data_IF_393326502136
#
_entry.id   IF_393326502136
#
_cell.length_a   1.000
_cell.length_b   1.000
_cell.length_c   1.000
_cell.angle_alpha   90.00
_cell.angle_beta   90.00
_cell.angle_gamma   90.00
#
_symmetry.space_group_name_H-M   'P 1'
#
loop_
_entity.id
_entity.type
_entity.pdbx_description
1 polymer ?
#
# COMPACT_ATOMS: atom_id res chain seq x y z
N UNK A 1 18.46 -4.89 -17.11
CA UNK A 1 17.90 -5.84 -17.98
C UNK A 1 17.09 -6.66 -17.02
N UNK A 2 15.59 -6.41 -16.69
CA UNK A 2 14.99 -7.21 -16.04
C UNK A 2 14.64 -8.36 -16.92
N UNK A 3 14.75 -9.99 -16.67
CA UNK A 3 14.23 -11.38 -17.45
C UNK A 3 13.17 -11.24 -17.35
N UNK A 4 12.39 -11.09 -19.20
CA UNK A 4 11.12 -11.02 -19.67
C UNK A 4 10.60 -12.42 -18.44
N UNK A 5 11.82 -13.55 -18.49
CA UNK A 5 10.64 -14.45 -17.62
C UNK A 5 10.30 -14.54 -16.46
N UNK A 6 10.56 -13.82 -15.73
CA UNK A 6 10.27 -13.39 -14.24
C UNK A 6 9.12 -12.69 -14.01
N UNK A 7 8.54 -11.52 -15.09
CA UNK A 7 7.54 -10.83 -14.73
C UNK A 7 6.25 -11.30 -15.30
N UNK A 8 6.47 -11.68 -16.62
CA UNK A 8 5.48 -12.82 -16.90
C UNK A 8 4.61 -13.86 -16.07
N UNK A 9 5.89 -15.03 -15.25
CA UNK A 9 5.85 -15.76 -13.91
C UNK A 9 4.97 -14.12 -12.97
N UNK A 10 4.99 -13.53 -12.16
CA UNK A 10 4.81 -12.52 -11.47
C UNK A 10 3.35 -12.18 -12.07
N UNK A 11 3.24 -11.45 -13.55
CA UNK A 11 1.12 -11.01 -13.68
C UNK A 11 0.74 -12.94 -13.57
N UNK A 12 1.17 -13.76 -13.84
CA UNK A 12 0.33 -14.71 -14.14
C UNK A 12 0.02 -15.36 -12.56
N UNK A 13 0.87 -15.15 -11.67
CA UNK A 13 0.85 -15.13 -9.58
C UNK A 13 -0.07 -14.52 -9.65
N UNK A 14 -0.91 -13.09 -10.07
CA UNK A 14 -1.56 -11.88 -10.06
C UNK A 14 -2.85 -12.12 -10.32
N UNK A 15 -2.79 -13.06 -11.73
CA UNK A 15 -3.97 -13.28 -12.14
C UNK A 15 -4.55 -14.53 -11.20
N UNK A 16 -3.77 -15.49 -10.74
CA UNK A 16 -4.07 -17.14 -10.19
C UNK A 16 -4.69 -16.36 -8.92
N UNK A 17 -4.21 -15.44 -8.05
CA UNK A 17 -4.26 -15.13 -6.68
C UNK A 17 -6.21 -14.48 -7.12
N UNK A 18 -6.26 -13.29 -7.79
CA UNK A 18 -7.43 -12.92 -8.16
C UNK A 18 -8.63 -13.88 -8.55
N UNK A 19 -8.33 -14.99 -9.33
CA UNK A 19 -9.45 -16.34 -9.48
C UNK A 19 -9.54 -16.84 -8.21
N UNK A 20 -8.33 -17.51 -7.42
CA UNK A 20 -8.31 -18.11 -6.28
C UNK A 20 -9.52 -16.91 -5.16
N UNK A 21 -9.64 -15.65 -4.86
CA UNK A 21 -10.13 -15.11 -4.25
C UNK A 21 -12.21 -14.98 -4.93
N UNK A 22 -11.96 -14.62 -6.12
CA UNK A 22 -13.43 -14.89 -6.86
C UNK A 22 -13.94 -16.09 -6.68
N UNK A 23 -13.28 -17.46 -6.49
CA UNK A 23 -13.46 -18.66 -6.11
C UNK A 23 -14.29 -18.94 -5.08
N UNK A 24 -12.99 -18.83 -4.21
CA UNK A 24 -13.80 -18.48 -2.55
C UNK A 24 -14.78 -17.90 -2.15
N UNK A 25 -14.67 -16.40 -2.65
CA UNK A 25 -16.45 -15.84 -2.48
C UNK A 25 -17.63 -16.39 -2.90
N UNK A 26 -17.35 -16.78 -4.09
CA UNK A 26 -18.60 -17.74 -4.52
C UNK A 26 -18.79 -18.66 -3.80
N UNK A 27 -17.30 -19.34 -3.38
CA UNK A 27 -18.01 -20.48 -2.47
C UNK A 27 -18.81 -20.12 -0.93
N UNK A 28 -18.43 -19.09 0.13
CA UNK A 28 -18.78 -18.07 0.63
C UNK A 28 -19.98 -18.56 0.61
N UNK A 29 -20.59 -17.36 -0.25
CA UNK A 29 -22.06 -17.38 -0.68
C UNK A 29 -22.61 -18.67 -0.85
N UNK A 30 -22.68 -19.55 -1.69
CA UNK A 30 -23.23 -20.68 -1.70
C UNK A 30 -23.55 -20.93 -0.17
N UNK A 31 -22.44 -21.10 0.45
CA UNK A 31 -22.56 -22.02 1.71
C UNK A 31 -23.66 -21.00 3.02
N UNK A 32 -23.55 -19.76 2.58
CA UNK A 32 -24.51 -18.91 2.65
C UNK A 32 -25.85 -19.12 2.39
N UNK A 33 -26.16 -19.04 1.50
CA UNK A 33 -27.66 -19.59 0.55
C UNK A 33 -28.08 -20.86 1.07
N UNK A 34 -27.18 -21.63 0.77
CA UNK A 34 -27.91 -23.42 1.19
C UNK A 34 -27.61 -23.59 3.08
N UNK A 35 -27.54 -22.37 3.42
CA UNK A 35 -27.78 -22.45 4.84
C UNK A 35 -26.47 -23.30 5.35
N UNK A 36 -25.55 -23.95 4.77
CA UNK A 36 -24.15 -24.38 5.07
C UNK A 36 -23.85 -24.48 6.74
N UNK A 37 -22.82 -25.47 6.85
CA UNK A 37 -21.77 -24.95 7.66
C UNK A 37 -20.73 -24.28 8.49
N UNK A 38 -21.11 -23.67 9.51
CA UNK A 38 -20.49 -22.52 10.26
C UNK A 38 -18.96 -22.72 10.30
N UNK A 39 -18.41 -23.89 10.43
CA UNK A 39 -17.07 -24.29 10.60
C UNK A 39 -16.63 -24.14 9.38
N UNK A 40 -17.36 -24.65 8.13
CA UNK A 40 -16.59 -24.72 6.74
C UNK A 40 -16.72 -23.23 6.32
N UNK A 41 -17.85 -22.22 6.79
CA UNK A 41 -17.61 -20.95 6.46
C UNK A 41 -16.58 -20.28 6.99
N UNK A 42 -16.10 -20.35 8.47
CA UNK A 42 -15.17 -19.89 9.19
C UNK A 42 -13.84 -20.23 8.45
N UNK A 43 -13.50 -21.05 7.86
CA UNK A 43 -12.65 -21.72 6.89
C UNK A 43 -12.47 -20.73 6.05
N UNK A 44 -13.25 -20.42 5.83
CA UNK A 44 -13.57 -19.79 3.99
C UNK A 44 -13.37 -18.50 4.06
N UNK A 45 -13.75 -17.88 5.43
CA UNK A 45 -13.22 -16.41 5.61
C UNK A 45 -11.96 -16.48 5.35
N UNK A 46 -11.10 -17.53 6.52
CA UNK A 46 -9.90 -16.98 7.07
C UNK A 46 -8.83 -17.24 5.54
N UNK A 47 -9.56 -18.65 4.78
CA UNK A 47 -8.56 -18.26 3.44
C UNK A 47 -8.49 -17.61 2.68
N UNK A 48 -9.78 -17.23 2.53
CA UNK A 48 -9.94 -15.41 1.72
C UNK A 48 -9.24 -14.10 2.00
N UNK A 49 -9.34 -13.95 3.30
CA UNK A 49 -8.20 -13.04 4.03
C UNK A 49 -6.68 -13.29 3.86
N UNK A 50 -6.73 -14.70 3.44
CA UNK A 50 -4.87 -15.17 3.50
C UNK A 50 -4.90 -14.88 2.40
N UNK A 51 -5.67 -15.31 1.23
CA UNK A 51 -5.46 -14.61 -0.48
C UNK A 51 -5.69 -13.38 -0.68
N UNK A 52 -6.07 -12.31 -0.07
CA UNK A 52 -6.14 -11.25 -0.05
C UNK A 52 -4.91 -10.32 0.11
N UNK A 53 -4.41 -10.86 1.26
CA UNK A 53 -3.22 -10.52 1.73
C UNK A 53 -2.02 -10.50 1.07
N UNK A 54 -1.72 -12.03 0.11
CA UNK A 54 -0.96 -12.30 -0.62
C UNK A 54 -0.88 -11.59 -1.73
N UNK A 55 -2.04 -11.48 -2.29
CA UNK A 55 -2.22 -10.56 -3.46
C UNK A 55 -1.93 -9.09 -3.04
N UNK A 56 -1.87 -8.83 -1.92
CA UNK A 56 -1.66 -7.32 -1.29
C UNK A 56 0.29 -7.35 -1.14
N UNK A 57 1.15 -8.23 -0.78
CA UNK A 57 1.65 -7.86 -0.84
C UNK A 57 2.73 -8.29 -2.19
N UNK A 58 2.08 -9.21 -3.13
CA UNK A 58 2.38 -9.20 -4.55
C UNK A 58 2.23 -7.91 -5.21
N UNK A 59 1.32 -7.11 -4.77
CA UNK A 59 0.94 -5.70 -5.46
C UNK A 59 2.16 -4.86 -5.17
N UNK A 60 2.78 -4.87 -3.56
CA UNK A 60 3.59 -4.12 -3.11
C UNK A 60 4.72 -4.56 -3.44
N UNK A 61 5.57 -5.43 -3.71
CA UNK A 61 6.34 -6.61 -4.59
C UNK A 61 6.66 -5.40 -6.21
N UNK A 62 5.50 -5.33 -7.03
CA UNK A 62 5.57 -5.49 -8.11
C UNK A 62 4.73 -4.44 -8.61
N UNK A 63 4.66 -3.37 -7.95
CA UNK A 63 4.17 -2.05 -8.08
C UNK A 63 5.14 -0.97 -8.49
N UNK A 64 6.89 -0.84 -7.97
CA UNK A 64 7.79 0.13 -7.96
C UNK A 64 8.71 -0.67 -9.55
N UNK A 65 7.96 -2.45 -10.16
CA UNK A 65 8.48 -2.20 -11.28
C UNK A 65 7.78 -1.81 -12.20
N UNK A 66 6.22 -1.79 -12.21
CA UNK A 66 5.61 -1.22 -13.29
C UNK A 66 6.07 -0.12 -13.38
N UNK A 67 5.91 0.56 -14.78
CA UNK A 67 5.11 1.45 -15.15
C UNK A 67 4.19 2.41 -14.61
N UNK A 68 4.09 3.68 -14.39
CA UNK A 68 3.39 4.33 -13.86
C UNK A 68 1.35 3.77 -14.77
N UNK A 69 1.29 3.99 -15.54
CA UNK A 69 -0.25 3.47 -15.72
C UNK A 69 -0.53 2.47 -15.84
N UNK A 70 0.62 1.19 -15.89
CA UNK A 70 0.23 0.05 -15.50
C UNK A 70 0.12 -0.09 -13.68
N UNK A 71 1.08 0.53 -12.74
CA UNK A 71 0.47 0.49 -11.52
C UNK A 71 -0.62 0.96 -11.03
N UNK A 72 -1.22 2.56 -11.72
CA UNK A 72 -2.37 2.73 -11.48
C UNK A 72 -3.60 1.24 -11.33
N UNK A 73 -3.50 0.95 -12.76
CA UNK A 73 -4.40 -0.42 -13.36
C UNK A 73 -4.18 -1.11 -12.55
N UNK A 74 -3.48 -1.77 -11.92
CA UNK A 74 -3.17 -3.12 -10.96
C UNK A 74 -3.55 -2.35 -9.33
N UNK A 75 -3.45 -1.07 -9.06
CA UNK A 75 -3.57 -0.43 -7.74
C UNK A 75 -5.55 -0.49 -8.01
N UNK A 76 -6.03 -0.10 -9.00
CA UNK A 76 -7.31 -0.03 -9.14
C UNK A 76 -7.81 -1.07 -9.22
N UNK A 77 -7.47 -2.13 -9.91
CA UNK A 77 -8.01 -3.82 -9.64
C UNK A 77 -7.90 -4.50 -8.51
N UNK A 78 -6.83 -4.18 -7.38
CA UNK A 78 -6.57 -4.36 -6.55
C UNK A 78 -7.51 -4.14 -5.79
N UNK A 79 -7.97 -2.78 -5.54
CA UNK A 79 -8.96 -2.11 -4.65
C UNK A 79 -10.31 -2.88 -4.83
N UNK A 80 -10.83 -3.27 -5.93
CA UNK A 80 -11.67 -4.07 -6.34
C UNK A 80 -12.24 -4.98 -5.57
N UNK A 81 -11.11 -5.82 -5.38
CA UNK A 81 -11.00 -6.97 -4.92
C UNK A 81 -10.52 -7.34 -3.20
N UNK A 82 -9.99 -5.75 -2.59
CA UNK A 82 -10.60 -5.63 -1.27
C UNK A 82 -11.49 -5.25 -0.80
N UNK A 83 -12.60 -4.40 -2.01
CA UNK A 83 -13.62 -4.10 -1.34
C UNK A 83 -14.65 -5.41 -1.72
N UNK A 84 -14.72 -6.19 -2.12
CA UNK A 84 -15.22 -7.38 -2.73
C UNK A 84 -15.12 -8.37 -1.52
N UNK A 85 -13.74 -8.56 -0.81
CA UNK A 85 -13.52 -9.59 0.48
C UNK A 85 -14.13 -9.15 1.18
N UNK A 86 -14.02 -7.86 1.67
CA UNK A 86 -14.48 -7.25 2.76
C UNK A 86 -16.34 -7.05 3.01
N UNK A 87 -16.54 -6.79 1.47
CA UNK A 87 -18.52 -7.19 1.78
C UNK A 87 -18.95 -8.60 1.71
N UNK A 88 -17.73 -9.54 1.27
CA UNK A 88 -18.23 -11.19 1.21
C UNK A 88 -17.81 -11.37 2.71
N UNK A 89 -16.96 -10.76 3.83
CA UNK A 89 -16.38 -11.38 5.11
C UNK A 89 -17.72 -10.66 5.47
N UNK A 90 -18.04 -9.39 5.51
CA UNK A 90 -18.92 -8.78 6.65
C UNK A 90 -20.19 -9.83 6.49
N UNK A 91 -20.77 -10.41 4.95
CA UNK A 91 -21.90 -10.97 4.58
C UNK A 91 -21.56 -12.56 5.48
N UNK A 92 -20.63 -13.18 5.39
CA UNK A 92 -20.53 -13.91 6.32
C UNK A 92 -20.39 -14.30 7.97
N UNK A 93 -20.34 -12.99 8.35
CA UNK A 93 -20.11 -13.09 9.87
C UNK A 93 -21.43 -11.63 10.03
N UNK A 94 -22.71 -11.63 9.13
CA UNK A 94 -23.72 -11.00 9.26
C UNK A 94 -24.42 -12.49 9.59
N UNK A 95 -23.86 -14.26 8.27
CA UNK A 95 -25.01 -15.21 8.61
C UNK A 95 -24.89 -15.85 10.14
N UNK A 96 -23.16 -15.53 9.82
CA UNK A 96 -22.57 -16.72 11.78
C UNK A 96 -23.38 -16.22 12.77
N UNK A 97 -23.58 -14.59 12.92
CA UNK A 97 -24.31 -14.17 14.09
C UNK A 97 -25.57 -14.33 13.67
N UNK A 98 -26.39 -14.17 12.58
CA UNK A 98 -27.37 -15.02 12.76
C UNK A 98 -28.31 -16.59 13.15
N UNK A 99 -26.96 -17.25 13.34
CA UNK A 99 -26.86 -18.57 13.63
C UNK A 99 -26.04 -18.54 15.26
N UNK A 100 -25.99 -17.25 16.14
CA UNK A 100 -25.53 -17.87 17.47
C UNK A 100 -26.97 -18.43 18.34
N UNK A 101 -26.16 -19.44 18.91
CA UNK A 101 -27.33 -20.48 19.87
C UNK A 101 -27.80 -21.30 19.01
N UNK A 102 -28.09 -21.76 17.60
CA UNK A 102 -28.15 -22.60 17.12
C UNK A 102 -26.95 -24.05 17.79
N UNK A 103 -27.37 -25.07 17.62
CA UNK A 103 -26.67 -26.71 17.76
C UNK A 103 -25.64 -26.77 16.79
N UNK A 104 -24.35 -26.83 16.72
CA UNK A 104 -23.15 -27.20 15.83
C UNK A 104 -24.20 -28.24 14.81
N UNK A 105 -24.22 -27.84 13.66
CA UNK A 105 -24.61 -28.76 12.38
C UNK A 105 -23.84 -30.04 12.14
N UNK A 106 -24.17 -30.95 12.54
CA UNK A 106 -23.92 -32.71 12.66
C UNK A 106 -23.27 -32.36 10.79
N UNK A 107 -21.84 -32.99 10.38
CA UNK A 107 -20.88 -32.81 9.59
C UNK A 107 -21.82 -33.58 8.11
N UNK A 108 -22.58 -33.23 7.64
CA UNK A 108 -23.09 -34.08 6.27
C UNK A 108 -21.55 -34.01 5.05
N UNK A 109 -20.92 -34.89 5.10
CA UNK A 109 -19.88 -34.67 4.24
C UNK A 109 -19.65 -34.84 2.90
N UNK A 110 -19.89 -33.35 1.80
CA UNK A 110 -19.65 -33.11 1.22
C UNK A 110 -18.74 -31.75 0.77
N UNK A 111 -17.67 -31.86 1.36
CA UNK A 111 -16.50 -31.67 0.55
C UNK A 111 -15.36 -32.79 0.26
N UNK A 112 -15.58 -32.71 -1.07
CA UNK A 112 -13.79 -32.95 -2.13
C UNK A 112 -12.85 -32.14 -1.73
N UNK A 113 -12.31 -31.99 -0.82
CA UNK A 113 -11.21 -31.46 -0.28
C UNK A 113 -9.92 -32.21 -1.15
N UNK A 114 -8.80 -31.42 -1.96
CA UNK A 114 -7.70 -32.52 -2.03
C UNK A 114 -6.70 -32.96 -0.69
N UNK A 115 -6.97 -34.27 -0.92
CA UNK A 115 -6.18 -35.25 0.44
C UNK A 115 -4.98 -35.12 0.41
N UNK A 116 -5.02 -33.91 1.19
CA UNK A 116 -3.15 -33.64 1.63
C UNK A 116 -3.25 -33.86 3.70
N UNK A 117 -2.16 -34.62 4.03
CA UNK A 117 -2.18 -34.47 5.25
C UNK A 117 -2.93 -34.20 6.30
N UNK A 118 -3.73 -34.57 6.74
CA UNK A 118 -4.50 -34.79 8.43
C UNK A 118 -3.10 -34.40 9.08
N UNK A 119 -2.49 -33.12 9.61
CA UNK A 119 -2.13 -32.33 10.58
C UNK A 119 -2.54 -32.87 11.97
N UNK A 120 -1.54 -32.85 12.58
CA UNK A 120 -2.04 -32.88 14.36
C UNK A 120 -1.94 -31.49 14.57
N UNK A 121 -3.02 -31.79 16.10
CA UNK A 121 -3.23 -30.02 16.13
C UNK A 121 -2.26 -29.46 17.11
N UNK A 122 -1.53 -30.30 16.97
CA UNK A 122 -0.06 -29.50 17.55
C UNK A 122 0.75 -28.96 16.56
N UNK A 123 1.13 -29.63 14.65
CA UNK A 123 1.71 -28.84 13.93
C UNK A 123 0.90 -27.79 13.44
N UNK A 124 -0.89 -27.95 13.42
CA UNK A 124 -1.76 -26.48 13.22
C UNK A 124 -1.29 -25.56 14.18
N UNK A 125 -0.98 -25.63 15.02
CA UNK A 125 -0.30 -24.47 16.30
C UNK A 125 0.55 -24.18 15.96
N UNK A 126 1.73 -25.01 15.34
CA UNK A 126 3.12 -24.18 14.85
C UNK A 126 2.95 -23.62 13.58
N UNK A 127 2.17 -24.09 13.04
CA UNK A 127 2.17 -23.44 11.44
C UNK A 127 1.08 -22.21 11.46
N UNK A 128 0.15 -21.91 12.85
CA UNK A 128 -0.70 -20.45 12.81
C UNK A 128 0.55 -19.82 13.22
N UNK A 129 1.48 -20.49 14.20
CA UNK A 129 2.52 -19.40 14.91
C UNK A 129 3.50 -18.64 13.71
N UNK A 130 3.94 -19.73 12.89
CA UNK A 130 4.90 -19.53 11.85
C UNK A 130 4.57 -18.43 10.78
N UNK A 131 2.51 -18.53 10.64
CA UNK A 131 2.01 -17.62 9.91
C UNK A 131 1.70 -16.66 10.36
N UNK A 132 1.82 -16.18 11.84
CA UNK A 132 1.55 -14.99 12.68
C UNK A 132 3.05 -13.83 12.56
N UNK A 133 3.68 -14.86 12.53
CA UNK A 133 5.58 -14.19 12.72
C UNK A 133 5.47 -13.98 11.11
N UNK A 134 5.18 -14.63 9.86
CA UNK A 134 5.30 -14.21 8.65
C UNK A 134 4.45 -13.15 7.74
N UNK A 135 3.15 -12.99 8.89
CA UNK A 135 2.29 -11.66 8.99
C UNK A 135 3.24 -10.75 9.60
N UNK A 136 3.53 -10.55 10.64
CA UNK A 136 4.13 -9.53 11.32
C UNK A 136 5.11 -9.17 10.26
N UNK A 137 6.08 -10.05 9.73
CA UNK A 137 7.35 -10.13 9.17
C UNK A 137 6.99 -9.22 8.02
N UNK A 138 6.07 -9.60 7.11
CA UNK A 138 5.27 -8.88 5.90
C UNK A 138 4.78 -7.42 6.39
N UNK A 139 4.22 -7.73 7.42
CA UNK A 139 3.68 -6.10 7.56
C UNK A 139 4.57 -4.88 7.91
N UNK A 140 5.70 -5.07 8.77
CA UNK A 140 6.95 -4.96 8.90
C UNK A 140 7.72 -4.27 7.65
N UNK A 141 7.58 -4.49 6.50
CA UNK A 141 8.20 -4.84 5.18
C UNK A 141 7.54 -3.80 4.59
N UNK A 142 5.92 -3.58 5.19
CA UNK A 142 5.09 -2.55 4.32
C UNK A 142 5.07 -1.32 4.38
N UNK A 143 5.46 -1.09 6.16
CA UNK A 143 5.33 -0.13 6.99
C UNK A 143 7.08 0.37 6.76
N UNK A 144 7.81 0.15 6.57
CA UNK A 144 8.86 0.67 6.65
C UNK A 144 9.45 1.29 4.95
N UNK A 145 9.07 0.76 3.98
CA UNK A 145 9.45 1.72 2.88
C UNK A 145 7.75 2.68 2.74
N UNK A 146 6.98 2.57 3.70
CA UNK A 146 6.03 3.61 3.98
C UNK A 146 6.70 5.07 4.92
N UNK A 147 6.90 4.73 5.85
CA UNK A 147 7.47 5.91 6.65
C UNK A 147 8.37 6.27 6.03
N UNK A 148 9.49 5.54 5.16
CA UNK A 148 10.48 6.55 3.86
C UNK A 148 9.76 7.31 3.20
N UNK A 149 9.16 6.83 2.83
CA UNK A 149 7.92 7.66 1.52
C UNK A 149 7.62 8.54 2.38
N UNK A 150 6.95 8.62 3.32
CA UNK A 150 6.43 9.51 4.50
C UNK A 150 7.86 10.79 4.93
N UNK A 151 9.10 10.18 5.25
CA UNK A 151 9.61 11.30 5.68
C UNK A 151 10.45 11.97 4.77
N UNK A 152 10.76 11.19 3.38
CA UNK A 152 10.93 11.89 1.90
C UNK A 152 10.68 12.98 1.53
N UNK A 153 8.79 13.02 1.80
CA UNK A 153 7.82 13.73 0.80
C UNK A 153 7.79 14.76 2.53
N UNK A 154 8.05 14.72 3.76
CA UNK A 154 8.13 15.45 4.59
C UNK A 154 9.44 16.25 4.23
N UNK A 155 10.66 15.71 4.16
CA UNK A 155 12.22 16.53 3.35
C UNK A 155 12.30 17.29 2.68
N UNK A 156 11.28 17.22 1.31
CA UNK A 156 10.84 17.74 0.22
C UNK A 156 10.11 19.49 0.18
N UNK A 157 8.55 18.54 1.25
CA UNK A 157 8.27 19.67 1.43
C UNK A 157 8.79 21.19 2.64
N UNK A 158 9.68 20.15 3.25
CA UNK A 158 10.42 21.34 4.49
C UNK A 158 11.43 21.70 3.39
N UNK A 159 12.03 21.74 2.74
CA UNK A 159 13.22 21.79 1.58
C UNK A 159 12.26 23.14 0.26
N UNK A 160 11.14 23.01 0.34
CA UNK A 160 10.54 23.81 -0.29
C UNK A 160 9.86 25.22 0.59
N UNK A 161 9.80 25.01 1.63
CA UNK A 161 9.20 25.73 2.65
C UNK A 161 10.44 26.58 2.54
N UNK A 162 12.13 26.38 3.10
CA UNK A 162 13.03 27.19 2.94
C UNK A 162 12.98 27.96 1.61
N UNK A 163 13.07 27.28 0.57
CA UNK A 163 13.20 27.97 -0.90
C UNK A 163 12.44 29.24 -0.90
N UNK A 164 11.14 28.94 -0.38
CA UNK A 164 10.47 29.97 -0.38
C UNK A 164 10.78 30.94 0.80
N UNK A 165 11.29 30.61 1.71
CA UNK A 165 11.34 31.57 2.58
C UNK A 165 12.60 32.31 2.10
N UNK A 166 13.99 32.41 1.78
CA UNK A 166 14.78 32.85 0.57
C UNK A 166 14.47 33.22 -0.49
N UNK A 167 13.44 33.00 -1.33
CA UNK A 167 12.99 33.56 -2.50
C UNK A 167 11.99 35.14 -2.18
N UNK A 168 10.91 34.55 -1.03
CA UNK A 168 10.34 35.67 -0.74
C UNK A 168 10.74 37.14 0.20
N UNK A 169 12.02 36.47 0.79
CA UNK A 169 12.77 37.74 0.95
C UNK A 169 13.18 38.87 0.38
N UNK A 170 12.36 39.68 0.60
CA UNK A 170 12.38 41.08 -0.43
C UNK A 170 13.74 41.50 -0.27
N UNK A 171 14.66 41.88 -1.38
CA UNK A 171 15.96 42.51 -1.46
C UNK A 171 16.03 43.65 -0.90
N UNK A 172 16.47 43.58 0.39
CA UNK A 172 16.72 44.82 1.00
C UNK A 172 17.18 46.33 0.00
N UNK A 173 16.27 47.67 0.27
CA UNK A 173 16.27 48.68 -0.73
C UNK A 173 17.87 48.76 -0.36
N UNK A 174 19.00 48.86 -1.39
CA UNK A 174 20.24 49.11 -1.61
C UNK A 174 20.10 51.05 -1.46
N UNK A 175 20.28 51.07 -0.17
CA UNK A 175 20.52 52.38 0.62
C UNK A 175 21.46 53.12 -0.79
N UNK A 176 21.44 53.85 -1.99
CA UNK A 176 22.01 54.35 -2.40
C UNK A 176 22.34 55.98 -1.54
N UNK A 177 23.65 55.73 -0.71
CA UNK A 177 23.76 56.86 -0.27
C UNK A 177 23.93 58.14 -1.57
N UNK A 178 23.85 59.15 -2.04
CA UNK A 178 24.62 59.57 -3.27
C UNK A 178 25.94 60.41 -2.78
N UNK A 179 26.76 59.64 -3.00
CA UNK A 179 28.49 60.35 -3.05
C UNK A 179 28.11 61.96 -3.55
N UNK A 180 28.72 62.90 -2.87
CA UNK A 180 28.93 64.57 -3.32
C UNK A 180 29.62 64.52 -3.76
N UNK A 181 30.12 64.36 -4.53
CA UNK A 181 31.78 65.17 -5.54
C UNK A 181 31.76 66.25 -5.06
N UNK A 182 33.75 65.90 -4.15
CA UNK A 182 34.05 67.66 -3.30
C UNK A 182 33.71 68.84 -4.42
N UNK A 183 33.16 69.75 -4.43
CA UNK A 183 33.49 70.98 -5.49
C UNK A 183 34.70 71.58 -5.29
N UNK A 184 35.47 71.02 -6.16
CA UNK A 184 37.03 71.65 -6.58
C UNK A 184 36.90 73.40 -6.60
N UNK A 185 37.29 74.12 -6.33
CA UNK A 185 37.29 75.77 -5.78
C UNK A 185 37.83 76.49 -7.24
N UNK A 186 37.88 77.13 -7.83
CA UNK A 186 38.61 78.06 -8.92
C UNK A 186 39.53 78.21 -9.31
N UNK A 187 40.41 77.93 -9.80
CA UNK A 187 41.57 78.08 -10.42
C UNK A 187 41.85 79.48 -11.01
N UNK A 188 42.65 80.17 -10.11
CA UNK A 188 43.00 81.43 -10.65
C UNK A 188 44.14 81.68 -11.33
N UNK A 189 43.74 81.86 -12.93
CA UNK A 189 44.69 82.07 -13.74
C UNK A 189 45.95 83.31 -13.56
N UNK A 190 46.98 82.75 -13.40
CA UNK A 190 48.22 84.12 -12.76
C UNK A 190 49.02 84.69 -13.99
N UNK A 191 48.69 83.75 -15.56
CA UNK A 191 49.61 83.99 -16.61
C UNK A 191 49.19 85.13 -17.98
N UNK A 192 48.61 85.99 -17.25
CA UNK A 192 48.94 87.04 -18.30
C UNK A 192 49.23 88.37 -17.49
N UNK A 193 50.65 88.83 -17.55
CA UNK A 193 51.10 90.08 -17.61
C UNK A 193 52.56 90.25 -18.47
N UNK A 194 52.18 90.33 -19.99
CA UNK A 194 53.41 91.23 -20.40
C UNK A 194 54.11 92.45 -19.50
#
# INVERSE_FOLDING_TARGET
MADEGSQLQEEDQRKTLRQQISNTGRRIETVISSRGSRGVLLGLISHLENLLLRASLLQTELSPLDYEEEAERQDNLHLTYVTKVGETTEAAKAYLRSREGEAPSEIEHIINLPTGATATPSEIGRREQEHLEALAAAQKRCDDPREQMDQLWGEADAAQAALRQLTGRPADPVRHTPVIPPVNPPVVDWEKRS
#
